data_IF_331085205156
#
_entry.id   IF_331085205156
#
_cell.length_a   1.000
_cell.length_b   1.000
_cell.length_c   1.000
_cell.angle_alpha   90.00
_cell.angle_beta   90.00
_cell.angle_gamma   90.00
#
_symmetry.space_group_name_H-M   'P 1'
#
loop_
_entity.id
_entity.type
_entity.pdbx_description
1 polymer ?
#
# COMPACT_ATOMS: atom_id res chain seq x y z
N UNK A 1 36.34 0.84 -40.45
CA UNK A 1 35.34 -0.01 -40.15
C UNK A 1 35.30 0.36 -38.55
N UNK A 2 34.89 1.40 -37.85
CA UNK A 2 34.65 1.78 -36.86
C UNK A 2 33.04 2.69 -36.80
N UNK A 3 32.40 1.59 -37.48
CA UNK A 3 30.86 1.81 -36.87
C UNK A 3 30.01 0.65 -35.84
N UNK A 4 30.86 -0.09 -35.23
CA UNK A 4 29.72 -1.44 -34.72
C UNK A 4 30.63 -1.39 -32.90
N UNK A 5 31.22 -0.82 -32.81
CA UNK A 5 31.67 -0.98 -31.23
C UNK A 5 30.79 0.16 -30.28
N UNK A 6 30.90 1.74 -30.93
CA UNK A 6 30.08 2.54 -30.00
C UNK A 6 28.92 2.59 -29.56
N UNK A 7 28.20 1.28 -30.10
CA UNK A 7 26.96 1.00 -29.89
C UNK A 7 26.50 0.43 -28.59
N UNK A 8 26.98 -0.65 -28.16
CA UNK A 8 26.97 -1.35 -27.21
C UNK A 8 27.57 -0.31 -25.61
N UNK A 9 28.24 0.10 -25.70
CA UNK A 9 28.03 1.06 -25.15
C UNK A 9 27.46 2.36 -24.12
N UNK A 10 26.18 2.36 -25.08
CA UNK A 10 24.87 3.44 -24.86
C UNK A 10 24.03 3.15 -24.27
N UNK A 11 23.49 1.70 -24.38
CA UNK A 11 22.90 0.59 -23.52
C UNK A 11 22.95 0.80 -21.74
N UNK A 12 24.25 0.76 -21.33
CA UNK A 12 25.01 0.76 -19.88
C UNK A 12 24.64 2.01 -18.81
N UNK A 13 24.68 3.38 -19.87
CA UNK A 13 24.93 4.26 -19.06
C UNK A 13 23.22 4.99 -19.20
N UNK A 14 22.26 4.87 -19.83
CA UNK A 14 21.30 5.41 -19.41
C UNK A 14 19.99 4.83 -18.35
N UNK A 15 20.61 4.33 -17.33
CA UNK A 15 20.08 4.83 -16.39
C UNK A 15 20.47 5.71 -14.69
N UNK A 16 20.99 6.71 -15.14
CA UNK A 16 21.55 7.62 -14.37
C UNK A 16 20.46 8.37 -14.58
N UNK A 17 19.18 8.12 -14.53
CA UNK A 17 18.46 9.56 -14.64
C UNK A 17 17.19 8.94 -13.69
N UNK A 18 17.10 10.23 -12.20
CA UNK A 18 16.60 10.39 -11.36
C UNK A 18 15.69 8.57 -10.38
N UNK A 19 16.54 7.96 -9.90
CA UNK A 19 16.28 6.68 -8.91
C UNK A 19 15.46 7.29 -8.37
N UNK A 20 14.04 7.27 -8.10
CA UNK A 20 12.85 7.44 -7.03
C UNK A 20 13.51 6.03 -5.90
N UNK A 21 13.73 6.69 -4.68
CA UNK A 21 14.40 5.63 -4.13
C UNK A 21 13.21 4.79 -3.69
N UNK A 22 13.16 3.98 -3.90
CA UNK A 22 11.97 2.72 -3.69
C UNK A 22 12.19 2.54 -2.19
N UNK A 23 10.60 3.14 -1.54
CA UNK A 23 10.44 2.36 -0.09
C UNK A 23 10.50 0.99 -0.01
N UNK A 24 10.34 0.04 0.95
CA UNK A 24 9.65 -0.75 1.45
C UNK A 24 8.60 -1.49 1.34
N UNK A 25 8.06 -2.26 0.25
CA UNK A 25 6.19 -2.67 0.94
C UNK A 25 6.00 -2.86 1.91
N UNK A 26 4.27 -2.56 1.60
CA UNK A 26 3.56 -2.11 3.35
C UNK A 26 3.49 -3.85 4.11
N UNK A 27 3.95 -4.83 3.70
CA UNK A 27 3.60 -5.90 4.23
C UNK A 27 4.94 -6.30 4.71
N UNK A 28 6.14 -5.54 4.55
CA UNK A 28 7.54 -6.37 4.91
C UNK A 28 8.00 -5.98 6.04
N UNK A 29 8.20 -7.40 7.23
CA UNK A 29 8.80 -7.10 8.72
C UNK A 29 9.30 -6.48 9.38
N UNK A 30 10.35 -5.86 8.46
CA UNK A 30 11.18 -4.27 8.98
C UNK A 30 10.27 -3.32 9.33
N UNK A 31 8.79 -3.24 8.84
CA UNK A 31 7.91 -2.32 9.02
C UNK A 31 6.62 -2.72 9.97
N UNK A 32 6.42 -4.06 9.54
CA UNK A 32 4.96 -4.63 10.43
C UNK A 32 5.69 -5.36 12.16
N UNK A 33 6.75 -5.68 12.15
CA UNK A 33 7.15 -6.22 12.95
C UNK A 33 6.69 -7.70 13.01
N UNK A 34 5.91 -8.32 11.88
CA UNK A 34 5.66 -9.52 11.86
C UNK A 34 6.49 -10.48 11.05
N UNK A 35 7.24 -11.40 11.40
CA UNK A 35 8.31 -12.50 11.40
C UNK A 35 7.75 -13.87 10.35
N UNK A 36 5.77 -13.96 10.87
CA UNK A 36 5.30 -15.05 10.64
C UNK A 36 5.17 -15.35 8.91
N UNK A 37 6.09 -15.85 8.39
CA UNK A 37 5.73 -15.82 6.82
C UNK A 37 4.00 -15.82 6.18
N UNK A 38 3.66 -16.80 6.95
CA UNK A 38 2.03 -17.07 6.47
C UNK A 38 1.26 -16.13 6.87
N UNK A 39 1.16 -15.28 7.47
CA UNK A 39 0.74 -13.72 8.28
C UNK A 39 1.03 -12.60 7.16
N UNK A 40 2.46 -12.49 6.83
CA UNK A 40 3.24 -11.63 6.07
C UNK A 40 2.59 -11.81 4.73
N UNK A 41 2.27 -13.11 4.05
CA UNK A 41 1.24 -13.00 2.84
C UNK A 41 0.06 -12.92 2.81
N UNK A 42 -1.04 -13.39 3.85
CA UNK A 42 -1.93 -13.45 3.93
C UNK A 42 -2.24 -11.17 3.96
N UNK A 43 -1.27 -10.84 4.60
CA UNK A 43 -1.18 -9.44 4.29
C UNK A 43 -0.85 -8.25 3.20
N UNK A 44 -0.01 -9.10 2.47
CA UNK A 44 -0.09 -8.43 1.11
C UNK A 44 -0.46 -8.42 0.63
N UNK A 45 -1.60 -10.05 0.23
CA UNK A 45 -3.09 -10.02 -0.64
C UNK A 45 -3.89 -9.47 -0.52
N UNK A 46 -4.24 -9.20 1.31
CA UNK A 46 -5.46 -8.16 1.62
C UNK A 46 -4.96 -6.59 1.14
N UNK A 47 -3.78 -6.45 0.70
CA UNK A 47 -3.04 -4.84 0.30
C UNK A 47 -3.25 -4.98 -1.15
N UNK A 48 -2.96 -5.98 -1.60
CA UNK A 48 -2.92 -5.93 -3.09
C UNK A 48 -4.86 -6.26 -3.73
N UNK A 49 -5.56 -6.80 -2.90
CA UNK A 49 -6.95 -6.62 -3.21
C UNK A 49 -7.50 -5.20 -2.84
N UNK A 50 -6.98 -4.42 -2.33
CA UNK A 50 -7.52 -3.05 -1.82
C UNK A 50 -8.10 -2.39 -3.70
N UNK A 51 -7.00 -2.35 -4.52
CA UNK A 51 -7.71 -1.65 -6.07
C UNK A 51 -8.60 -2.71 -6.34
N UNK A 52 -9.32 -3.62 -6.30
CA UNK A 52 -10.03 -3.81 -6.72
C UNK A 52 -11.95 -3.42 -6.14
N UNK A 53 -11.66 -2.53 -5.00
CA UNK A 53 -12.60 -1.73 -4.49
C UNK A 53 -12.58 -0.42 -4.94
N UNK A 54 -12.65 0.22 -6.00
CA UNK A 54 -12.74 2.24 -5.55
C UNK A 54 -13.34 2.74 -4.73
N UNK A 55 -13.77 2.22 -3.81
CA UNK A 55 -14.17 2.92 -1.98
C UNK A 55 -13.41 3.46 -1.11
N UNK A 56 -12.34 2.11 -1.36
CA UNK A 56 -11.08 1.96 -0.82
C UNK A 56 -10.48 3.54 -0.62
N UNK A 57 -10.35 4.26 -2.14
CA UNK A 57 -9.90 5.57 -2.17
C UNK A 57 -10.79 6.63 -2.26
N UNK A 58 -11.52 6.38 -2.31
CA UNK A 58 -12.98 7.69 -1.74
C UNK A 58 -13.58 8.17 -0.50
N UNK A 59 -13.69 6.84 0.07
CA UNK A 59 -13.39 6.94 1.61
C UNK A 59 -12.76 7.31 2.34
N UNK A 60 -12.11 8.64 2.79
CA UNK A 60 -11.73 9.11 3.93
C UNK A 60 -12.20 8.44 5.23
N UNK A 61 -10.49 8.36 5.71
CA UNK A 61 -10.75 8.13 7.28
C UNK A 61 -11.72 8.62 8.22
N UNK A 62 -12.63 8.15 9.58
CA UNK A 62 -13.68 8.89 9.91
C UNK A 62 -12.55 9.99 10.82
N UNK A 63 -13.27 10.91 11.17
CA UNK A 63 -12.61 11.69 12.29
C UNK A 63 -12.93 11.37 13.61
N UNK A 64 -11.53 11.64 14.16
CA UNK A 64 -11.23 10.92 15.34
C UNK A 64 -10.86 9.68 15.62
N UNK A 65 -10.39 8.87 14.52
CA UNK A 65 -9.59 7.75 14.01
C UNK A 65 -8.07 7.82 14.76
N UNK A 66 -7.21 6.99 15.25
CA UNK A 66 -6.26 7.33 15.51
C UNK A 66 -4.96 7.49 14.55
N UNK A 67 -6.09 6.80 13.27
CA UNK A 67 -5.07 7.51 12.15
C UNK A 67 -4.46 8.76 11.75
N UNK A 68 -3.29 9.67 12.09
CA UNK A 68 -2.34 10.28 11.45
C UNK A 68 -2.35 11.08 10.19
N UNK A 69 -2.88 11.98 9.81
CA UNK A 69 -1.82 11.96 8.51
C UNK A 69 -1.63 13.81 8.52
N UNK A 70 -0.51 13.71 7.88
CA UNK A 70 -0.07 15.14 7.65
C UNK A 70 1.29 15.17 6.50
N UNK A 71 1.78 16.37 6.28
CA UNK A 71 2.36 16.49 5.42
C UNK A 71 3.99 16.01 5.57
N UNK A 72 4.37 15.66 6.60
CA UNK A 72 5.71 14.69 7.16
C UNK A 72 5.53 13.22 6.79
N UNK A 73 4.07 12.70 7.47
CA UNK A 73 3.70 11.43 7.36
C UNK A 73 3.30 11.17 5.58
N UNK A 74 3.32 12.20 5.01
CA UNK A 74 2.87 11.59 3.54
C UNK A 74 3.95 11.91 2.77
N UNK A 75 4.93 12.63 3.07
CA UNK A 75 6.58 12.83 2.33
C UNK A 75 7.41 11.74 2.98
N UNK A 76 7.45 11.06 3.67
CA UNK A 76 7.73 9.52 4.66
C UNK A 76 7.51 8.53 3.60
N UNK A 77 5.79 8.31 3.58
CA UNK A 77 5.48 7.26 2.45
C UNK A 77 5.50 7.62 1.36
N UNK A 78 5.62 8.29 0.72
CA UNK A 78 5.88 8.73 -0.70
C UNK A 78 6.76 7.77 -1.37
N UNK A 79 8.09 7.29 -0.78
CA UNK A 79 9.31 6.10 -1.38
C UNK A 79 8.16 4.78 -1.48
N UNK A 80 7.58 4.43 -0.35
CA UNK A 80 6.47 3.68 -0.38
C UNK A 80 5.19 2.86 -1.18
N UNK A 81 4.26 4.24 -2.04
CA UNK A 81 3.80 4.93 -2.50
C UNK A 81 4.22 4.25 -3.71
N UNK A 82 5.49 4.72 -4.09
CA UNK A 82 6.40 4.52 -5.23
C UNK A 82 6.40 2.95 -5.81
N UNK A 83 7.11 2.34 -4.38
CA UNK A 83 7.13 0.81 -4.75
C UNK A 83 5.61 0.18 -5.11
N UNK A 84 4.57 0.79 -4.17
CA UNK A 84 3.29 0.05 -4.70
C UNK A 84 2.51 0.25 -5.73
N UNK A 85 3.04 1.19 -6.77
CA UNK A 85 3.03 1.55 -7.73
C UNK A 85 3.78 1.01 -8.94
N UNK A 86 4.78 0.54 -8.73
CA UNK A 86 5.62 -0.24 -9.27
C UNK A 86 4.92 -2.19 -9.33
N UNK A 87 4.85 -2.66 -8.29
CA UNK A 87 4.31 -3.79 -7.97
C UNK A 87 2.86 -4.01 -8.33
N UNK A 88 1.65 -2.79 -8.16
CA UNK A 88 0.44 -2.96 -8.22
C UNK A 88 0.15 -2.60 -9.20
N UNK A 89 -0.38 -2.83 -10.51
CA UNK A 89 -0.54 -2.55 -11.62
C UNK A 89 -2.00 -1.90 -11.68
N UNK A 90 -3.13 -2.28 -11.05
CA UNK A 90 -4.26 -2.44 -10.93
C UNK A 90 -4.45 -0.78 -9.80
N UNK A 91 -2.96 -0.62 -8.48
CA UNK A 91 -2.95 0.55 -8.04
C UNK A 91 -3.05 1.30 -8.27
N UNK A 92 -1.97 1.36 -9.64
CA UNK A 92 -1.51 2.36 -10.59
C UNK A 92 -2.91 2.96 -11.65
N UNK A 93 -3.54 2.08 -12.19
CA UNK A 93 -4.53 2.25 -13.09
C UNK A 93 -5.94 3.03 -12.02
N UNK A 94 -5.76 2.69 -10.85
CA UNK A 94 -7.39 3.21 -10.24
C UNK A 94 -6.22 4.47 -9.87
N UNK A 95 -5.13 5.01 -9.37
CA UNK A 95 -4.67 6.69 -9.17
C UNK A 95 -5.04 7.42 -10.45
N UNK A 96 -5.15 6.62 -11.61
CA UNK A 96 -4.65 7.12 -12.62
C UNK A 96 -5.94 7.72 -13.16
N UNK A 97 -6.91 7.02 -12.84
CA UNK A 97 -8.45 7.49 -13.25
C UNK A 97 -9.27 7.90 -11.60
N UNK A 98 -8.58 7.80 -11.33
CA UNK A 98 -9.05 8.66 -9.61
C UNK A 98 -8.38 10.30 -9.54
N UNK A 99 -7.42 10.14 -9.66
CA UNK A 99 -6.78 11.50 -9.75
C UNK A 99 -6.20 12.58 -11.13
N UNK A 100 -6.55 13.96 -11.40
CA UNK A 100 -7.16 14.64 -10.00
C UNK A 100 -8.78 14.69 -10.45
N UNK A 101 -9.46 13.32 -11.02
CA UNK A 101 -10.70 13.09 -11.33
C UNK A 101 -11.63 13.56 -10.38
N UNK A 102 -11.76 12.64 -9.19
CA UNK A 102 -12.75 12.79 -8.14
C UNK A 102 -11.94 12.86 -6.65
N UNK A 103 -10.44 12.91 -6.55
CA UNK A 103 -9.79 13.10 -5.13
C UNK A 103 -8.36 13.94 -6.07
N UNK A 104 -7.82 14.39 -4.85
CA UNK A 104 -6.57 15.14 -5.00
C UNK A 104 -5.63 14.05 -4.47
N UNK A 105 -4.33 14.18 -5.36
CA UNK A 105 -3.14 13.19 -5.28
C UNK A 105 -3.00 12.63 -3.38
N UNK A 106 -3.12 13.26 -2.61
CA UNK A 106 -3.35 13.62 -1.04
C UNK A 106 -3.60 12.90 -0.15
N UNK A 107 -5.55 13.09 -0.99
CA UNK A 107 -6.80 12.50 -0.45
C UNK A 107 -6.44 11.35 -0.85
N UNK A 108 -6.26 10.72 -1.96
CA UNK A 108 -5.59 8.91 -2.31
C UNK A 108 -4.59 8.47 -1.80
N UNK A 109 -3.46 8.94 -1.34
CA UNK A 109 -2.64 8.25 -0.15
C UNK A 109 -3.32 8.40 0.75
N UNK A 110 -3.59 9.49 1.16
CA UNK A 110 -4.25 9.12 2.98
C UNK A 110 -5.28 7.93 3.01
N UNK A 111 -6.12 7.88 2.07
CA UNK A 111 -7.09 6.92 2.22
C UNK A 111 -6.54 5.74 1.78
N UNK A 112 -5.61 5.40 1.22
CA UNK A 112 -5.14 4.26 0.68
C UNK A 112 -4.32 3.49 2.18
N UNK A 113 -3.21 4.37 2.49
CA UNK A 113 -2.44 3.69 3.72
C UNK A 113 -3.21 4.01 4.88
N UNK A 114 -4.56 4.46 5.34
CA UNK A 114 -5.54 4.33 6.32
C UNK A 114 -5.84 2.70 6.08
N UNK A 115 -6.37 2.39 4.84
CA UNK A 115 -6.97 0.85 4.55
C UNK A 115 -5.90 -0.23 5.40
N UNK A 116 -4.65 0.34 4.65
CA UNK A 116 -3.08 -0.44 4.89
C UNK A 116 -3.10 -0.16 6.71
N UNK A 117 -3.64 0.16 7.53
CA UNK A 117 -3.21 0.42 8.91
C UNK A 117 -4.09 -0.17 9.20
N UNK A 118 -5.42 -0.37 8.53
CA UNK A 118 -6.74 -0.74 9.40
C UNK A 118 -6.23 -2.89 9.06
N UNK A 119 -6.18 -3.22 7.82
CA UNK A 119 -5.37 -4.84 7.85
C UNK A 119 -3.97 -4.88 8.54
N UNK A 120 -3.25 -3.79 8.53
CA UNK A 120 -1.96 -4.26 9.80
C UNK A 120 -2.20 -4.64 10.73
N UNK A 121 -3.47 -3.20 11.22
CA UNK A 121 -4.09 -3.87 13.05
C UNK A 121 -4.79 -4.96 13.02
N UNK A 122 -5.60 -5.43 12.07
CA UNK A 122 -6.07 -6.33 12.15
C UNK A 122 -5.38 -7.96 11.97
N UNK A 123 -4.32 -7.39 11.46
CA UNK A 123 -3.18 -9.11 11.10
C UNK A 123 -2.65 -8.98 12.86
N UNK A 124 -2.09 -8.16 13.45
CA UNK A 124 -1.38 -7.84 14.63
C UNK A 124 -2.51 -8.25 15.82
N UNK A 125 -3.44 -8.33 15.26
CA UNK A 125 -4.60 -8.42 16.50
C UNK A 125 -4.83 -10.17 16.66
N UNK A 126 -4.83 -10.52 15.03
CA UNK A 126 -5.23 -11.93 14.38
C UNK A 126 -3.86 -12.63 15.88
N UNK A 127 -2.87 -12.25 15.51
CA UNK A 127 -1.80 -12.58 15.72
C UNK A 127 -1.59 -13.26 17.59
N UNK A 128 -1.88 -12.03 18.27
CA UNK A 128 -2.46 -11.66 19.75
C UNK A 128 -3.35 -13.20 20.16
N UNK A 129 -4.49 -12.48 19.65
CA UNK A 129 -4.93 -13.34 19.84
C UNK A 129 -5.07 -15.45 19.88
N UNK A 130 -3.83 -15.68 18.96
CA UNK A 130 -3.59 -16.83 18.93
C UNK A 130 -4.49 -17.56 17.65
N UNK A 131 -5.84 -16.78 17.23
CA UNK A 131 -7.11 -17.26 16.68
C UNK A 131 -6.51 -16.97 14.63
N UNK A 132 -6.66 -17.89 14.46
CA UNK A 132 -6.48 -17.73 12.61
C UNK A 132 -6.91 -16.69 11.70
N UNK A 133 -6.89 -15.73 11.04
CA UNK A 133 -6.78 -14.58 10.44
C UNK A 133 -8.39 -14.43 10.17
N UNK A 134 -8.72 -15.54 9.84
CA UNK A 134 -10.29 -15.63 8.77
C UNK A 134 -11.36 -16.29 10.36
N UNK A 135 -10.78 -16.15 11.30
CA UNK A 135 -11.97 -15.97 12.62
C UNK A 135 -12.19 -14.70 13.08
N UNK A 136 -10.66 -13.71 13.31
CA UNK A 136 -10.68 -12.34 13.04
C UNK A 136 -11.92 -11.26 12.40
N UNK A 137 -11.60 -11.91 11.23
CA UNK A 137 -12.68 -11.36 10.50
C UNK A 137 -14.47 -11.36 10.45
N UNK A 138 -14.51 -12.19 10.93
CA UNK A 138 -15.58 -12.69 11.55
C UNK A 138 -16.64 -11.91 12.89
N UNK A 139 -15.71 -11.64 13.69
CA UNK A 139 -16.25 -10.77 14.46
C UNK A 139 -16.60 -9.12 14.30
N UNK A 140 -15.62 -8.36 13.18
CA UNK A 140 -16.16 -7.50 12.94
C UNK A 140 -17.63 -7.00 12.38
N UNK A 141 -17.85 -8.49 11.56
CA UNK A 141 -19.41 -8.68 10.87
C UNK A 141 -20.24 -8.64 11.53
N UNK A 142 -20.01 -9.40 12.91
CA UNK A 142 -21.37 -9.75 14.12
C UNK A 142 -21.99 -8.38 14.27
N UNK A 143 -21.19 -7.32 14.60
CA UNK A 143 -21.82 -6.01 15.08
C UNK A 143 -22.73 -5.37 14.99
N UNK A 144 -23.91 -5.53 13.88
CA UNK A 144 -24.43 -4.87 13.54
C UNK A 144 -26.13 -5.54 13.24
N UNK A 145 -26.72 -6.62 14.39
CA UNK A 145 -27.85 -6.33 14.32
C UNK A 145 -28.54 -6.38 16.04
N UNK A 146 -28.93 -5.68 16.03
CA UNK A 146 -29.73 -5.02 17.86
C UNK A 146 -29.52 -4.05 18.46
N UNK A 147 -29.71 -2.85 18.23
CA UNK A 147 -30.53 -2.00 19.01
C UNK A 147 -31.34 -0.79 17.76
#
# INVERSE_FOLDING_TARGET
>A
MEFTRAQTAFEAEKTQDASVKLGLPPWHPDLTGIHDQSTVDLLREQILALPQDERNFLRAPPSGSAFSWDSEKSAELLSTAATMLQEDKNLALMRFRLVPKKLKEDDFWRNYFYRISLIRQAAQLSLLANVSPEDAMLFNSAGDEGN
#
